data_IF_937493589609
#
_entry.id   IF_937493589609
#
_cell.length_a   1.000
_cell.length_b   1.000
_cell.length_c   1.000
_cell.angle_alpha   90.00
_cell.angle_beta   90.00
_cell.angle_gamma   90.00
#
_symmetry.space_group_name_H-M   'P 1'
#
loop_
_entity.id
_entity.type
_entity.pdbx_description
1 polymer ?
#
# COMPACT_ATOMS: atom_id res chain seq x y z
N UNK A 1 -12.42 -4.08 8.33
CA UNK A 1 -11.24 -5.08 7.38
C UNK A 1 -9.81 -4.29 8.34
N UNK A 2 -8.84 -5.25 9.10
CA UNK A 2 -7.77 -5.06 9.53
C UNK A 2 -6.72 -4.44 9.01
N UNK A 3 -6.15 -3.51 9.14
CA UNK A 3 -5.14 -2.88 8.52
C UNK A 3 -3.47 -2.97 9.75
N UNK A 4 -2.74 -3.92 9.31
CA UNK A 4 -1.22 -4.00 9.65
C UNK A 4 -1.04 -2.40 10.45
N UNK A 5 -0.15 -2.62 11.79
CA UNK A 5 -0.48 -1.03 12.63
C UNK A 5 -1.64 -0.34 12.73
N UNK A 6 -2.73 -0.77 12.64
CA UNK A 6 -3.72 -0.36 13.52
C UNK A 6 -4.37 -1.61 13.69
N UNK A 7 -4.07 -2.29 13.54
CA UNK A 7 -5.25 -3.61 13.86
C UNK A 7 -6.09 -3.53 15.00
N UNK A 8 -5.71 -3.54 16.00
CA UNK A 8 -5.58 -3.67 17.92
C UNK A 8 -7.03 -2.29 17.72
N UNK A 9 -7.05 -1.05 17.33
CA UNK A 9 -7.77 0.15 17.16
C UNK A 9 -8.97 -0.22 15.82
N UNK A 10 -8.76 -1.15 14.93
CA UNK A 10 -9.74 -1.48 14.00
C UNK A 10 -10.40 -2.81 14.52
N UNK A 11 -10.16 -3.65 15.08
CA UNK A 11 -10.55 -4.59 16.38
C UNK A 11 -11.72 -4.15 17.32
N UNK A 12 -11.38 -3.08 18.04
CA UNK A 12 -11.66 -2.53 18.85
C UNK A 12 -12.37 -1.52 18.79
N UNK A 13 -13.15 -0.67 17.20
CA UNK A 13 -13.70 0.61 16.52
C UNK A 13 -13.88 -0.27 14.88
N UNK A 14 -14.69 -1.21 15.25
CA UNK A 14 -15.10 -1.69 13.69
C UNK A 14 -15.82 -0.64 13.04
N UNK A 15 -15.83 -0.20 11.98
CA UNK A 15 -16.43 0.89 11.26
C UNK A 15 -17.95 0.03 10.78
N UNK A 16 -17.86 -1.67 10.60
CA UNK A 16 -18.64 -2.71 10.40
C UNK A 16 -18.07 -3.92 10.29
N UNK A 17 -19.33 -4.84 10.50
CA UNK A 17 -19.27 -6.07 10.75
C UNK A 17 -19.68 -6.90 9.32
N UNK A 18 -18.84 -8.15 9.11
CA UNK A 18 -19.58 -8.81 7.81
C UNK A 18 -19.77 -10.07 8.16
N UNK A 19 -20.96 -10.43 8.15
CA UNK A 19 -20.98 -12.14 8.59
C UNK A 19 -21.53 -13.10 7.28
N UNK A 20 -20.93 -13.83 6.89
CA UNK A 20 -21.27 -14.71 5.78
C UNK A 20 -21.87 -16.16 6.64
N UNK A 21 -22.92 -16.94 5.94
CA UNK A 21 -23.25 -17.98 6.34
C UNK A 21 -23.81 -19.22 5.21
N UNK A 22 -23.44 -20.14 5.44
CA UNK A 22 -23.28 -21.15 4.01
C UNK A 22 -24.59 -21.39 4.04
N UNK A 23 -24.95 -21.92 4.96
CA UNK A 23 -26.69 -22.09 4.92
C UNK A 23 -27.80 -20.94 5.25
N UNK A 24 -28.54 -21.12 4.77
CA UNK A 24 -30.12 -20.09 5.37
C UNK A 24 -30.41 -20.02 6.40
N UNK A 25 -30.81 -21.24 6.80
CA UNK A 25 -31.04 -21.51 8.37
C UNK A 25 -29.82 -21.59 9.55
N UNK A 26 -28.79 -21.40 8.99
CA UNK A 26 -27.59 -21.10 10.40
C UNK A 26 -28.22 -20.07 10.76
N UNK A 27 -28.18 -19.86 12.16
CA UNK A 27 -28.49 -18.40 13.23
C UNK A 27 -27.21 -17.63 12.88
N UNK A 28 -27.11 -16.26 12.42
CA UNK A 28 -25.99 -15.76 12.51
C UNK A 28 -26.16 -14.62 14.22
N UNK A 29 -27.09 -14.83 15.15
CA UNK A 29 -27.43 -14.50 16.25
C UNK A 29 -25.78 -15.10 17.07
N UNK A 30 -25.89 -16.22 17.14
CA UNK A 30 -24.51 -16.67 18.21
C UNK A 30 -23.45 -16.04 17.64
N UNK A 31 -22.89 -16.02 15.79
CA UNK A 31 -22.15 -15.08 15.58
C UNK A 31 -21.71 -13.48 16.09
N UNK A 32 -23.34 -13.08 16.51
CA UNK A 32 -22.88 -11.50 17.07
C UNK A 32 -22.84 -11.62 18.43
N UNK A 33 -23.26 -12.46 18.59
CA UNK A 33 -23.70 -12.60 20.48
C UNK A 33 -22.12 -12.90 20.61
N UNK A 34 -21.26 -14.40 20.51
CA UNK A 34 -20.05 -14.24 20.92
C UNK A 34 -18.74 -12.65 20.70
N UNK A 35 -19.23 -11.77 19.46
CA UNK A 35 -18.80 -10.70 19.31
C UNK A 35 -18.90 -9.84 20.34
N UNK A 36 -20.42 -9.83 20.34
CA UNK A 36 -20.98 -8.96 21.34
C UNK A 36 -20.63 -8.88 23.28
N UNK A 37 -20.91 -10.61 23.82
CA UNK A 37 -20.77 -11.03 25.36
C UNK A 37 -19.54 -11.35 25.35
N UNK A 38 -18.50 -12.01 25.00
CA UNK A 38 -17.13 -12.38 24.87
C UNK A 38 -15.70 -11.63 24.33
N UNK A 39 -16.02 -10.64 23.57
CA UNK A 39 -15.05 -10.39 22.87
C UNK A 39 -15.56 -8.37 23.78
N UNK A 40 -16.19 -8.00 24.24
CA UNK A 40 -16.63 -7.11 24.60
C UNK A 40 -16.10 -5.22 23.72
N UNK A 41 -16.17 -6.04 22.66
CA UNK A 41 -16.75 -4.91 21.06
C UNK A 41 -17.98 -4.07 21.33
N UNK A 42 -18.01 -3.12 21.19
CA UNK A 42 -19.07 -2.50 20.63
C UNK A 42 -19.87 -2.17 19.21
N UNK A 43 -20.69 -3.04 19.12
CA UNK A 43 -21.55 -3.56 18.24
C UNK A 43 -21.14 -2.45 17.00
N UNK A 44 -20.85 -2.99 15.53
CA UNK A 44 -20.72 -2.07 14.59
C UNK A 44 -22.05 -2.46 13.42
N UNK A 45 -22.42 -1.60 12.51
CA UNK A 45 -23.40 -2.40 11.76
C UNK A 45 -22.91 -3.52 11.29
N UNK A 46 -23.95 -4.59 11.61
CA UNK A 46 -23.48 -5.88 10.83
C UNK A 46 -24.57 -6.28 9.70
N UNK A 47 -23.85 -6.51 8.20
CA UNK A 47 -23.93 -7.33 7.19
C UNK A 47 -24.04 -8.09 7.19
N UNK A 48 -25.35 -9.17 7.64
CA UNK A 48 -25.65 -11.02 7.44
C UNK A 48 -25.80 -11.48 5.73
N UNK A 49 -24.43 -12.00 5.09
CA UNK A 49 -25.07 -12.67 3.56
C UNK A 49 -24.85 -14.09 3.70
N UNK A 50 -25.88 -14.27 2.75
CA UNK A 50 -26.20 -15.92 3.04
C UNK A 50 -25.52 -16.20 1.67
N UNK A 51 -24.75 -15.83 1.02
CA UNK A 51 -24.00 -16.55 -0.23
C UNK A 51 -22.29 -15.86 0.51
N UNK A 52 -21.21 -17.10 1.39
CA UNK A 52 -20.20 -17.00 1.73
C UNK A 52 -18.85 -16.47 0.09
N UNK A 53 -19.65 -16.78 -1.19
CA UNK A 53 -18.09 -16.43 -2.05
C UNK A 53 -18.82 -15.23 -2.65
N UNK A 54 -20.18 -14.63 -2.62
CA UNK A 54 -20.49 -13.12 -2.58
C UNK A 54 -19.81 -12.36 -1.74
N UNK A 55 -19.47 -12.69 -0.62
CA UNK A 55 -19.00 -12.50 0.72
C UNK A 55 -17.49 -11.73 0.14
N UNK A 56 -16.65 -13.06 -0.20
CA UNK A 56 -15.53 -13.19 -0.55
C UNK A 56 -15.29 -11.98 -1.67
N UNK A 57 -16.03 -11.85 -2.73
CA UNK A 57 -15.39 -11.52 -3.79
C UNK A 57 -15.39 -10.13 -3.32
N UNK A 58 -16.78 -9.58 -2.75
CA UNK A 58 -16.90 -8.42 -2.46
C UNK A 58 -15.44 -7.77 -1.33
N UNK A 59 -15.23 -8.31 -0.14
CA UNK A 59 -13.89 -8.35 0.49
C UNK A 59 -13.08 -7.86 -0.42
N UNK A 60 -12.71 -8.96 -1.22
CA UNK A 60 -11.56 -8.28 -2.77
C UNK A 60 -11.56 -7.44 -3.38
N UNK A 61 -12.63 -7.11 -3.84
CA UNK A 61 -13.37 -5.98 -4.53
C UNK A 61 -12.89 -4.67 -4.08
N UNK A 62 -12.98 -4.53 -2.65
CA UNK A 62 -13.02 -3.52 -1.50
C UNK A 62 -11.27 -3.11 -2.01
N UNK A 63 -10.74 -4.00 -1.60
CA UNK A 63 -9.12 -3.75 -1.69
C UNK A 63 -8.66 -3.24 -3.14
N UNK A 64 -9.55 -4.06 -4.26
CA UNK A 64 -8.99 -3.99 -5.14
C UNK A 64 -9.52 -2.26 -5.94
N UNK A 65 -10.34 -2.11 -5.19
CA UNK A 65 -11.15 -0.42 -5.83
C UNK A 65 -10.26 0.62 -4.38
N UNK A 66 -9.68 0.06 -3.40
CA UNK A 66 -8.52 0.51 -2.82
C UNK A 66 -7.39 1.41 -3.94
N UNK A 67 -6.80 -0.31 -4.10
CA UNK A 67 -5.28 -0.50 -4.95
C UNK A 67 -5.84 0.63 -6.17
N UNK A 68 -7.03 0.84 -6.87
CA UNK A 68 -7.19 1.12 -7.86
C UNK A 68 -7.05 3.05 -7.75
N UNK A 69 -7.71 3.36 -6.62
CA UNK A 69 -7.74 4.76 -6.12
C UNK A 69 -6.52 5.02 -6.09
N UNK A 70 -5.27 4.70 -5.50
CA UNK A 70 -3.77 4.83 -5.31
C UNK A 70 -3.57 4.84 -6.85
N UNK A 71 -3.25 4.21 -7.44
CA UNK A 71 -2.81 3.95 -9.49
C UNK A 71 -3.63 4.98 -10.02
N UNK A 72 -5.27 5.41 -10.07
CA UNK A 72 -5.51 6.53 -10.24
C UNK A 72 -4.90 7.84 -9.91
N UNK A 73 -4.90 8.32 -8.54
CA UNK A 73 -3.71 9.70 -8.20
C UNK A 73 -2.21 9.50 -8.77
N UNK A 74 -1.93 8.46 -8.73
CA UNK A 74 -0.24 8.27 -9.40
C UNK A 74 -0.91 8.48 -10.88
N UNK A 75 -1.60 8.03 -11.67
CA UNK A 75 -1.41 8.02 -12.96
C UNK A 75 -1.77 9.74 -13.45
N UNK A 76 -2.84 10.46 -12.93
CA UNK A 76 -3.32 11.74 -13.09
C UNK A 76 -1.92 12.59 -12.39
N UNK A 77 -1.35 12.25 -11.26
CA UNK A 77 -0.08 13.12 -10.67
C UNK A 77 1.11 13.13 -11.88
N UNK A 78 0.99 11.66 -12.62
CA UNK A 78 2.32 11.89 -13.39
C UNK A 78 2.25 12.80 -14.98
N UNK A 79 0.33 12.90 -15.28
CA UNK A 79 0.05 13.42 -16.15
C UNK A 79 -0.06 15.25 -15.70
N UNK A 80 -0.32 15.29 -14.59
CA UNK A 80 -0.43 17.04 -14.20
C UNK A 80 1.27 16.97 -14.46
N UNK A 81 2.49 16.79 -13.76
CA UNK A 81 3.49 17.01 -13.15
C UNK A 81 4.13 17.78 -15.67
N UNK A 82 3.97 16.54 -16.29
CA UNK A 82 4.35 16.66 -17.69
C UNK A 82 3.57 17.85 -17.91
N UNK A 83 2.38 18.58 -17.67
CA UNK A 83 1.79 19.67 -18.00
C UNK A 83 2.48 20.63 -17.47
N UNK A 84 3.24 20.46 -16.17
CA UNK A 84 3.37 21.76 -14.96
C UNK A 84 2.53 22.28 -14.32
N UNK A 85 1.02 21.38 -13.93
CA UNK A 85 0.05 21.68 -12.91
C UNK A 85 0.45 21.25 -11.89
N UNK A 86 0.14 21.85 -10.72
CA UNK A 86 -0.19 21.60 -9.06
C UNK A 86 -1.08 20.19 -8.99
N UNK A 87 0.01 19.17 -8.85
CA UNK A 87 -0.91 17.83 -8.75
C UNK A 87 -2.16 17.72 -7.77
N UNK A 88 -1.62 18.87 -6.31
CA UNK A 88 -2.30 18.73 -5.43
C UNK A 88 -3.60 19.48 -5.69
N UNK A 89 -3.49 20.53 -6.34
CA UNK A 89 -4.97 21.34 -7.21
C UNK A 89 -5.54 20.34 -7.46
N UNK A 90 -4.81 19.50 -8.81
CA UNK A 90 -5.53 18.39 -9.89
C UNK A 90 -6.46 17.74 -9.05
N UNK A 91 -5.73 17.40 -7.71
CA UNK A 91 -6.22 16.24 -7.16
C UNK A 91 -7.61 16.33 -5.91
N UNK A 92 -7.46 17.95 -5.21
CA UNK A 92 -8.34 18.82 -4.87
C UNK A 92 -9.56 18.94 -5.87
N UNK A 93 -9.48 19.39 -6.54
CA UNK A 93 -10.69 19.80 -7.87
C UNK A 93 -10.96 18.48 -8.08
N UNK A 94 -10.72 17.24 -8.39
CA UNK A 94 -11.29 16.03 -8.61
C UNK A 94 -12.20 15.48 -7.76
N UNK A 95 -12.03 16.13 -6.22
CA UNK A 95 -11.98 15.04 -5.25
C UNK A 95 -13.26 16.56 -4.59
N UNK A 96 -13.75 17.68 -5.30
CA UNK A 96 -14.76 18.11 -4.97
C UNK A 96 -16.04 17.98 -5.14
N UNK A 97 -16.28 16.48 -6.19
CA UNK A 97 -17.62 15.84 -6.01
C UNK A 97 -17.54 14.87 -5.01
N UNK A 98 -19.26 15.35 -4.80
CA UNK A 98 -19.45 14.65 -3.51
C UNK A 98 -19.78 12.69 -3.58
N UNK A 99 -19.33 12.45 -5.06
CA UNK A 99 -19.75 10.87 -5.66
C UNK A 99 -18.46 10.12 -5.48
N UNK A 100 -16.57 11.05 -5.89
CA UNK A 100 -15.78 10.97 -5.37
C UNK A 100 -15.39 11.15 -3.62
N UNK A 101 -15.18 9.87 -3.43
CA UNK A 101 -15.33 9.74 -1.50
C UNK A 101 -13.95 10.41 -1.71
N UNK A 102 -13.51 11.46 -0.79
CA UNK A 102 -12.51 12.05 -0.84
C UNK A 102 -10.98 11.44 0.47
N UNK A 103 -11.30 10.31 0.81
CA UNK A 103 -10.62 9.67 1.45
C UNK A 103 -9.65 8.90 0.85
N UNK A 104 -8.28 8.62 1.00
CA UNK A 104 -7.21 8.26 -0.07
C UNK A 104 -6.78 8.61 -0.84
N UNK A 105 -7.46 9.81 -1.56
CA UNK A 105 -6.43 11.04 -2.64
C UNK A 105 -5.02 11.50 -2.39
N UNK A 106 -4.36 10.68 -1.96
CA UNK A 106 -3.04 11.40 -1.30
C UNK A 106 -1.74 10.44 -2.19
N UNK A 107 -1.33 11.77 -2.58
CA UNK A 107 -0.31 10.88 -3.84
C UNK A 107 1.03 9.92 -3.38
N UNK A 108 1.38 9.50 -3.84
CA UNK A 108 2.41 8.26 -3.24
C UNK A 108 3.35 7.99 -4.02
N UNK A 109 4.19 6.95 -4.09
CA UNK A 109 5.49 6.19 -4.28
C UNK A 109 4.20 4.99 -4.92
N UNK A 110 3.30 4.37 -4.99
CA UNK A 110 2.93 3.23 -4.75
C UNK A 110 2.74 2.93 -3.45
N UNK A 111 1.28 1.76 -4.06
CA UNK A 111 1.09 1.38 -2.75
C UNK A 111 1.82 -0.10 -2.87
N UNK A 112 2.15 -0.94 -1.37
CA UNK A 112 2.66 -2.10 -1.27
C UNK A 112 1.89 -2.95 0.16
N UNK A 113 2.75 -4.02 0.18
CA UNK A 113 1.83 -5.02 0.81
C UNK A 113 0.70 -5.88 0.41
N UNK A 114 0.97 -7.39 0.93
CA UNK A 114 0.73 -8.54 0.41
C UNK A 114 -0.85 -8.72 -0.26
N UNK A 115 -1.85 -8.13 0.05
CA UNK A 115 -2.94 -7.86 0.10
C UNK A 115 -3.94 -7.18 -1.32
N UNK A 116 -3.29 -6.03 -1.49
CA UNK A 116 -3.94 -4.85 -2.74
C UNK A 116 -3.08 -6.36 -4.04
N UNK A 117 -2.09 -6.47 -4.10
CA UNK A 117 -1.36 -7.34 -5.04
C UNK A 117 -1.89 -8.82 -5.36
N UNK A 118 -1.95 -9.43 -4.40
CA UNK A 118 -3.03 -10.85 -3.94
C UNK A 118 -4.59 -10.49 -4.62
N UNK A 119 -4.95 -9.57 -4.45
CA UNK A 119 -6.35 -9.61 -4.46
C UNK A 119 -6.86 -9.29 -6.34
N UNK A 120 -5.78 -8.27 -6.48
CA UNK A 120 -6.15 -7.61 -8.34
C UNK A 120 -5.26 -9.37 -8.47
N UNK A 121 -4.41 -9.75 -8.37
CA UNK A 121 -3.91 -11.01 -8.80
C UNK A 121 -5.00 -11.78 -9.54
N UNK A 122 -6.00 -12.23 -7.78
CA UNK A 122 -6.50 -13.08 -7.65
C UNK A 122 -8.19 -13.08 -8.86
N UNK A 123 -8.41 -11.98 -8.47
CA UNK A 123 -9.60 -11.08 -9.38
C UNK A 123 -9.10 -11.22 -11.30
N UNK A 124 -7.92 -10.87 -11.40
CA UNK A 124 -7.18 -11.34 -12.65
C UNK A 124 -7.23 -12.75 -13.35
N UNK A 125 -7.17 -13.42 -12.27
CA UNK A 125 -7.19 -15.34 -12.52
C UNK A 125 -8.16 -15.66 -12.92
N UNK A 126 -9.22 -15.05 -11.74
CA UNK A 126 -10.57 -15.46 -12.02
C UNK A 126 -11.31 -15.22 -13.42
N UNK A 127 -11.29 -13.74 -14.05
CA UNK A 127 -11.69 -13.19 -14.88
C UNK A 127 -11.19 -13.89 -16.12
N UNK A 128 -9.35 -14.28 -16.35
CA UNK A 128 -9.31 -15.36 -17.14
C UNK A 128 -9.99 -16.71 -17.26
N UNK A 129 -9.83 -17.63 -16.05
CA UNK A 129 -10.59 -18.75 -16.34
C UNK A 129 -12.09 -18.73 -16.65
N UNK A 130 -12.91 -17.39 -16.41
CA UNK A 130 -14.21 -17.62 -17.42
C UNK A 130 -14.22 -17.09 -18.77
N UNK A 131 -12.89 -16.70 -19.33
CA UNK A 131 -12.56 -15.93 -20.79
C UNK A 131 -12.54 -14.71 -20.89
N UNK A 132 -12.99 -13.88 -19.92
CA UNK A 132 -13.09 -12.39 -19.39
C UNK A 132 -11.65 -11.92 -19.55
N UNK A 133 -11.25 -12.13 -20.87
CA UNK A 133 -9.82 -11.36 -21.07
C UNK A 133 -9.34 -9.65 -20.79
N UNK A 134 -10.79 -8.66 -21.09
CA UNK A 134 -10.81 -7.34 -20.74
C UNK A 134 -10.58 -6.94 -19.16
N UNK A 135 -11.27 -7.57 -18.71
CA UNK A 135 -11.15 -7.25 -17.09
C UNK A 135 -10.00 -8.13 -16.54
N UNK A 136 -9.58 -9.50 -17.17
CA UNK A 136 -8.27 -9.65 -16.65
C UNK A 136 -7.38 -8.85 -16.83
N UNK A 137 -7.31 -7.97 -18.04
CA UNK A 137 -6.13 -6.85 -18.02
C UNK A 137 -5.94 -6.03 -17.32
N UNK A 138 -7.94 -5.43 -17.61
CA UNK A 138 -8.08 -4.07 -16.14
C UNK A 138 -7.40 -4.33 -14.85
N UNK A 139 -7.43 -5.79 -14.23
CA UNK A 139 -6.73 -6.08 -12.89
C UNK A 139 -5.49 -5.40 -12.87
N UNK A 140 -4.55 -6.62 -13.88
CA UNK A 140 -3.28 -6.70 -14.20
C UNK A 140 -2.66 -4.99 -14.95
N UNK A 141 -3.36 -4.19 -15.36
CA UNK A 141 -3.19 -2.43 -15.79
C UNK A 141 -2.96 -2.10 -14.21
N UNK A 142 -3.77 -2.35 -13.08
CA UNK A 142 -3.25 -1.43 -11.60
C UNK A 142 -2.09 -2.02 -11.12
N UNK A 143 -1.73 -3.37 -11.12
CA UNK A 143 -0.45 -4.08 -11.20
C UNK A 143 0.68 -2.88 -11.81
N UNK A 144 0.55 -3.23 -13.03
CA UNK A 144 1.44 -2.50 -13.84
C UNK A 144 1.54 -0.79 -13.82
N UNK A 145 0.42 -0.04 -13.53
CA UNK A 145 0.87 1.03 -12.87
C UNK A 145 1.68 1.51 -11.64
N UNK A 146 0.90 0.61 -11.02
CA UNK A 146 1.97 0.47 -9.16
C UNK A 146 3.29 0.33 -9.87
N UNK A 147 3.68 -0.68 -10.20
CA UNK A 147 5.17 -1.00 -10.72
C UNK A 147 5.94 0.19 -11.46
N UNK A 148 5.14 0.85 -12.66
CA UNK A 148 6.20 2.09 -13.23
C UNK A 148 5.88 3.00 -12.57
N UNK A 149 5.23 3.28 -11.39
CA UNK A 149 5.21 4.54 -10.81
C UNK A 149 6.76 4.38 -10.26
N UNK A 150 6.83 3.10 -9.00
CA UNK A 150 7.53 3.04 -8.89
C UNK A 150 9.03 3.28 -9.19
N UNK A 151 9.49 2.57 -10.64
CA UNK A 151 10.17 2.18 -11.76
C UNK A 151 10.80 4.09 -11.95
N UNK A 152 9.49 4.93 -12.04
CA UNK A 152 9.92 6.49 -12.27
C UNK A 152 10.32 6.75 -11.15
N UNK A 153 9.97 6.45 -10.10
CA UNK A 153 10.49 7.13 -8.92
C UNK A 153 12.04 7.04 -8.69
N UNK A 154 12.24 5.42 -8.65
CA UNK A 154 13.96 4.97 -8.69
C UNK A 154 14.81 5.56 -9.75
N UNK A 155 13.90 6.36 -10.91
CA UNK A 155 15.22 6.93 -12.03
C UNK A 155 15.40 8.30 -11.65
N UNK A 156 13.94 8.80 -11.38
CA UNK A 156 13.90 10.37 -10.57
C UNK A 156 14.99 10.51 -9.64
N UNK A 157 15.17 9.53 -8.40
CA UNK A 157 15.85 9.14 -7.51
C UNK A 157 17.44 9.09 -8.10
N UNK A 158 17.49 8.71 -9.02
CA UNK A 158 18.89 8.50 -10.03
C UNK A 158 19.40 9.53 -10.66
N UNK A 159 18.37 9.85 -11.64
CA UNK A 159 19.31 11.43 -12.32
C UNK A 159 19.21 12.97 -11.05
N UNK A 160 18.11 12.82 -9.77
CA UNK A 160 18.52 13.58 -8.89
C UNK A 160 20.25 13.48 -8.42
N UNK A 161 20.31 12.13 -8.32
CA UNK A 161 21.72 11.59 -7.69
C UNK A 161 22.96 12.16 -8.51
N UNK A 162 22.90 12.07 -9.70
CA UNK A 162 24.04 12.26 -10.70
C UNK A 162 23.99 13.95 -10.70
N UNK A 163 23.20 14.82 -10.29
CA UNK A 163 22.71 16.22 -10.17
C UNK A 163 23.98 16.46 -8.82
N UNK A 164 23.63 15.41 -7.59
CA UNK A 164 24.40 15.48 -6.15
C UNK A 164 25.43 15.08 -6.14
N UNK A 165 26.24 14.37 -7.18
CA UNK A 165 27.51 13.73 -7.12
C UNK A 165 28.10 13.99 -5.76
N UNK A 166 28.51 12.78 -5.24
CA UNK A 166 29.42 13.02 -3.91
C UNK A 166 28.00 12.67 -2.25
N UNK A 167 26.96 13.27 -2.59
CA UNK A 167 26.16 13.45 -1.81
C UNK A 167 25.07 11.79 -1.58
N UNK A 168 24.29 11.28 -0.46
CA UNK A 168 23.61 10.57 0.07
C UNK A 168 22.22 10.28 -0.25
N UNK A 169 21.38 9.79 -0.54
CA UNK A 169 20.17 9.53 -0.51
C UNK A 169 19.02 8.78 0.34
N UNK A 170 18.68 9.84 1.62
CA UNK A 170 18.27 8.87 2.50
C UNK A 170 16.77 8.84 2.46
N UNK A 171 16.26 7.52 2.78
CA UNK A 171 15.00 6.81 2.56
C UNK A 171 14.47 6.14 3.84
N UNK A 172 13.41 7.18 4.21
CA UNK A 172 12.69 7.10 5.69
C UNK A 172 11.69 5.76 5.76
N UNK A 173 11.74 4.80 6.22
CA UNK A 173 10.80 3.90 5.91
C UNK A 173 10.80 2.88 5.02
N UNK A 174 10.98 1.26 5.31
CA UNK A 174 11.12 0.05 4.80
C UNK A 174 10.05 -0.83 4.57
N UNK A 175 9.74 -0.33 5.43
CA UNK A 175 8.16 -0.99 5.79
C UNK A 175 7.41 -0.88 4.27
N UNK A 176 5.95 -1.52 4.07
CA UNK A 176 5.27 -1.50 3.29
C UNK A 176 4.14 -0.34 3.40
N UNK A 177 3.83 0.31 5.02
CA UNK A 177 3.09 1.07 5.33
C UNK A 177 3.89 1.22 6.96
N UNK A 178 3.61 2.85 7.52
CA UNK A 178 3.43 3.27 9.09
C UNK A 178 2.94 2.54 9.46
N UNK A 179 3.54 2.04 11.36
CA UNK A 179 3.24 1.27 11.86
C UNK A 179 3.31 0.11 11.85
N UNK A 180 3.88 -0.74 10.73
CA UNK A 180 4.32 -2.19 10.62
C UNK A 180 5.48 -2.38 10.51
N UNK A 181 6.27 -3.54 10.47
CA UNK A 181 7.94 -3.98 10.61
C UNK A 181 7.91 -4.74 9.23
N UNK A 182 6.38 -5.06 8.66
CA UNK A 182 6.45 -6.04 7.54
C UNK A 182 7.20 -5.32 6.54
N UNK A 183 7.66 -5.75 5.30
CA UNK A 183 8.46 -5.24 4.29
C UNK A 183 7.68 -5.89 2.74
N UNK A 184 7.24 -6.76 3.11
CA UNK A 184 6.45 -7.59 1.48
C UNK A 184 5.92 -6.59 1.06
N UNK A 185 5.89 -7.17 -0.58
CA UNK A 185 5.79 -5.53 -1.60
C UNK A 185 5.81 -4.57 -1.12
N UNK A 186 7.00 -4.16 -0.65
CA UNK A 186 7.74 -2.82 -0.11
C UNK A 186 7.87 -2.36 -1.55
N UNK A 187 8.16 -0.74 -1.30
CA UNK A 187 7.72 0.05 -2.24
C UNK A 187 9.07 0.28 -2.22
N UNK A 188 9.73 0.31 -0.84
CA UNK A 188 11.14 1.20 -1.07
C UNK A 188 12.33 0.18 -1.30
N UNK A 189 11.70 -1.32 -1.20
CA UNK A 189 12.20 -2.67 -1.67
C UNK A 189 12.50 -2.82 -3.22
N UNK A 190 11.56 -2.43 -3.87
CA UNK A 190 11.41 -2.27 -5.13
C UNK A 190 12.09 -1.09 -5.75
N UNK A 191 12.20 -0.06 -5.52
CA UNK A 191 12.88 1.27 -5.96
C UNK A 191 14.23 0.93 -5.67
N UNK A 192 14.99 0.18 -4.66
CA UNK A 192 16.32 -0.18 -4.44
C UNK A 192 16.71 -1.08 -5.56
N UNK A 193 15.71 -2.46 -5.83
CA UNK A 193 16.40 -2.91 -6.97
C UNK A 193 16.57 -2.43 -8.21
N UNK A 194 15.74 -1.13 -8.93
CA UNK A 194 16.09 -0.87 -9.99
C UNK A 194 17.45 0.09 -10.14
N UNK A 195 18.14 0.01 -9.07
CA UNK A 195 19.40 0.48 -8.90
C UNK A 195 19.95 2.21 -7.96
N UNK A 196 18.45 1.98 -7.11
CA UNK A 196 18.43 3.22 -6.42
C UNK A 196 19.50 3.09 -4.98
N UNK A 197 20.55 3.76 -5.26
CA UNK A 197 21.05 3.52 -3.38
C UNK A 197 20.81 4.14 -2.73
N UNK A 198 20.34 3.75 -1.47
CA UNK A 198 19.32 4.31 -0.48
C UNK A 198 20.13 4.23 0.57
N UNK A 199 20.16 5.00 1.75
CA UNK A 199 20.49 4.91 3.49
C UNK A 199 19.02 4.62 3.77
N UNK A 200 19.19 4.07 4.87
CA UNK A 200 17.62 3.56 5.55
C UNK A 200 17.60 3.56 6.93
N UNK A 201 16.98 4.06 6.91
CA UNK A 201 16.00 4.21 8.58
C UNK A 201 14.36 3.79 8.36
N UNK A 202 13.89 2.92 9.38
CA UNK A 202 12.85 1.76 9.46
C UNK A 202 13.00 1.83 11.15
N UNK A 203 12.24 2.29 11.69
CA UNK A 203 12.53 1.42 13.75
C UNK A 203 11.00 0.29 13.37
N UNK A 204 10.76 -0.20 12.86
CA UNK A 204 9.90 -1.21 12.86
C UNK A 204 9.95 -2.33 11.79
N UNK A 205 11.33 -2.37 11.05
CA UNK A 205 11.42 -3.13 9.79
C UNK A 205 12.64 -4.32 10.46
N UNK A 206 12.66 -4.95 10.40
CA UNK A 206 13.58 -6.07 10.51
C UNK A 206 14.78 -6.22 9.38
N UNK A 207 16.33 -5.46 10.03
CA UNK A 207 17.42 -5.64 9.44
C UNK A 207 17.65 -6.72 8.41
N UNK A 208 17.51 -7.41 8.93
CA UNK A 208 17.89 -9.20 8.49
C UNK A 208 17.24 -9.67 7.30
N UNK A 209 15.57 -9.23 7.42
CA UNK A 209 14.61 -9.25 6.53
C UNK A 209 14.72 -8.73 5.16
N UNK A 210 15.22 -7.29 5.70
CA UNK A 210 15.48 -6.61 4.36
C UNK A 210 16.69 -6.94 3.31
N UNK A 211 17.69 -7.16 4.69
CA UNK A 211 19.22 -7.63 3.53
C UNK A 211 18.36 -9.26 2.68
N UNK A 212 17.71 -9.97 3.45
CA UNK A 212 17.19 -11.01 2.54
C UNK A 212 16.47 -10.85 1.15
N UNK A 213 15.68 -10.04 1.63
CA UNK A 213 14.70 -9.45 0.36
C UNK A 213 15.63 -8.73 -0.91
N UNK A 214 16.84 -8.10 -0.19
CA UNK A 214 17.74 -7.43 -1.63
C UNK A 214 18.88 -8.29 -1.75
N UNK A 215 18.95 -9.36 -1.13
CA UNK A 215 19.60 -10.46 -1.96
C UNK A 215 21.47 -10.18 -0.61
N UNK A 216 21.95 -10.84 -0.41
CA UNK A 216 23.54 -10.55 -0.20
C UNK A 216 24.31 -9.18 -0.79
N UNK A 217 24.31 -9.28 -2.34
CA UNK A 217 25.18 -8.38 -2.54
C UNK A 217 24.39 -6.74 -2.32
N UNK A 218 23.09 -6.97 -2.78
CA UNK A 218 22.79 -5.03 -2.00
C UNK A 218 22.50 -5.32 -0.88
N UNK A 219 22.02 -6.51 -0.54
CA UNK A 219 22.10 -6.07 1.14
C UNK A 219 23.09 -6.10 2.20
N UNK A 220 24.28 -5.98 1.78
CA UNK A 220 25.50 -6.07 2.43
C UNK A 220 25.89 -4.01 2.25
N UNK A 221 25.26 -3.83 1.49
CA UNK A 221 25.34 -2.18 1.03
C UNK A 221 24.66 -1.39 1.61
N UNK A 222 23.60 -1.76 2.45
CA UNK A 222 22.40 -1.13 3.18
C UNK A 222 23.55 -0.43 4.27
N UNK A 223 23.33 0.97 4.54
CA UNK A 223 24.10 1.28 5.29
C UNK A 223 22.95 1.91 5.93
N UNK A 224 22.72 1.73 7.24
CA UNK A 224 21.59 1.62 8.50
C UNK A 224 22.28 2.64 9.10
N UNK A 225 20.98 4.08 9.82
CA UNK A 225 21.07 4.98 10.47
C UNK A 225 20.40 4.36 12.08
N UNK A 226 21.10 4.68 12.80
CA UNK A 226 20.64 4.74 13.94
C UNK A 226 19.67 5.15 14.87
N UNK A 227 18.81 6.36 14.84
CA UNK A 227 17.96 7.07 14.78
C UNK A 227 17.47 8.24 13.27
N UNK A 228 16.42 8.73 13.83
CA UNK A 228 15.79 9.22 12.61
C UNK A 228 16.75 10.81 12.54
N UNK A 229 16.88 11.24 13.73
CA UNK A 229 18.11 12.63 13.71
C UNK A 229 18.87 12.77 13.17
N UNK A 230 19.92 11.19 12.82
CA UNK A 230 20.72 10.86 11.89
C UNK A 230 21.01 10.76 11.06
N UNK A 231 19.57 10.00 10.35
CA UNK A 231 18.68 10.23 9.35
C UNK A 231 18.82 11.48 8.50
N UNK A 232 17.43 12.33 9.56
CA UNK A 232 17.45 13.58 8.67
C UNK A 232 18.39 14.78 8.66
N UNK A 233 18.80 15.07 10.10
CA UNK A 233 20.01 15.95 10.37
C UNK A 233 21.73 15.53 10.18
N UNK A 234 21.85 14.48 10.55
CA UNK A 234 23.32 14.23 10.60
C UNK A 234 24.13 15.11 9.38
N UNK A 235 25.38 15.38 10.26
CA UNK A 235 26.17 16.28 9.50
C UNK A 235 26.61 15.49 7.67
N UNK A 236 26.80 14.16 7.11
CA UNK A 236 26.99 13.77 6.36
C UNK A 236 26.72 14.57 4.60
N UNK A 237 26.97 16.18 4.51
CA UNK A 237 26.44 16.45 2.61
C UNK A 237 25.59 16.14 2.23
N UNK A 238 24.20 17.12 2.16
CA UNK A 238 23.64 17.47 1.08
C UNK A 238 22.50 16.31 0.86
N UNK A 239 21.39 15.95 2.00
CA UNK A 239 20.96 14.82 1.99
C UNK A 239 19.38 15.30 1.10
N UNK A 240 18.79 14.40 0.15
CA UNK A 240 17.78 14.53 0.24
C UNK A 240 17.04 13.20 0.34
N UNK A 241 15.53 13.61 1.58
CA UNK A 241 14.82 12.65 2.03
C UNK A 241 13.95 12.01 0.97
N UNK A 242 13.63 11.05 1.19
CA UNK A 242 12.61 10.40 0.27
C UNK A 242 11.85 10.38 1.40
N UNK A 243 10.42 9.94 1.81
CA UNK A 243 9.45 9.15 2.72
C UNK A 243 8.86 8.28 1.73
N UNK A 244 9.47 7.14 2.38
CA UNK A 244 8.35 5.61 1.50
C UNK A 244 7.16 5.46 1.94
N UNK A 245 6.28 5.60 3.48
CA UNK A 245 5.41 5.37 4.01
C UNK A 245 4.73 6.65 4.22
#
# INVERSE_FOLDING_TARGET
MYSQGTAMNDLLNPTMEHISRRSPNANPTLAIALHEQDIGIPSAPTQVNNNSLSMELGLRARNVLFAMKVSFVNAVSSLAIKYNYPTNEVLQIAGLDPRILNFHLTLGIGFGGPNFKRDLDYLSYLAKQQGCQPQAQFFNQINVLNFTRMVGVATWIKEGMVAIRGRVIVVLGVSYKNGTGDIKESQAIEIWKQGAILRLFDPNAQKGAVRLALGARMGNQINWFQNFNEAEFGESTGKTIAWAC
#
